data_IF_412227217605
#
_entry.id   IF_412227217605
#
_cell.length_a   1.000
_cell.length_b   1.000
_cell.length_c   1.000
_cell.angle_alpha   90.00
_cell.angle_beta   90.00
_cell.angle_gamma   90.00
#
_symmetry.space_group_name_H-M   'P 1'
#
loop_
_entity.id
_entity.type
_entity.pdbx_description
1 polymer ?
#
# COMPACT_ATOMS: atom_id res chain seq x y z
N UNK A 1 -56.73 45.05 -62.03
CA UNK A 1 -56.94 43.88 -60.30
C UNK A 1 -55.85 44.56 -60.30
N UNK A 2 -56.29 45.68 -59.43
CA UNK A 2 -56.94 45.75 -57.79
C UNK A 2 -55.82 46.55 -57.19
N UNK A 3 -56.02 47.53 -57.34
CA UNK A 3 -56.90 48.54 -55.93
C UNK A 3 -55.80 48.75 -54.55
N UNK A 4 -55.61 50.20 -54.70
CA UNK A 4 -55.74 51.16 -53.49
C UNK A 4 -55.30 50.99 -52.65
N UNK A 5 -54.91 51.29 -51.67
CA UNK A 5 -55.01 53.35 -50.94
C UNK A 5 -53.97 53.49 -50.11
N UNK A 6 -53.08 54.78 -50.58
CA UNK A 6 -53.38 55.94 -49.54
C UNK A 6 -53.29 56.31 -48.68
N UNK A 7 -52.16 57.06 -48.39
CA UNK A 7 -51.84 58.24 -47.26
C UNK A 7 -52.43 58.41 -45.68
N UNK A 8 -50.86 58.78 -45.33
CA UNK A 8 -50.35 59.88 -44.66
C UNK A 8 -50.69 59.97 -42.87
N UNK A 9 -49.91 60.41 -41.91
CA UNK A 9 -49.76 61.10 -40.60
C UNK A 9 -48.39 61.19 -39.83
N UNK A 10 -47.59 62.26 -40.10
CA UNK A 10 -47.20 63.45 -39.32
C UNK A 10 -46.47 63.03 -38.16
N UNK A 11 -45.05 63.53 -38.17
CA UNK A 11 -44.54 64.03 -36.86
C UNK A 11 -44.30 63.41 -35.18
N UNK A 12 -43.70 62.89 -35.12
CA UNK A 12 -43.20 64.14 -33.74
C UNK A 12 -41.73 63.47 -33.61
N UNK A 13 -40.40 64.11 -33.53
CA UNK A 13 -40.06 64.77 -32.70
C UNK A 13 -38.82 64.19 -31.65
N UNK A 14 -38.01 64.77 -32.08
CA UNK A 14 -36.50 65.42 -31.07
C UNK A 14 -35.41 64.12 -30.85
N UNK A 15 -33.70 64.47 -30.79
CA UNK A 15 -32.63 64.03 -29.66
C UNK A 15 -32.41 63.11 -29.71
N UNK A 16 -30.99 63.07 -30.94
CA UNK A 16 -29.92 62.03 -30.67
C UNK A 16 -29.26 63.36 -31.29
N UNK A 17 -28.29 63.57 -31.05
CA UNK A 17 -26.96 63.22 -29.71
C UNK A 17 -26.21 63.66 -28.39
N UNK A 18 -26.31 62.59 -27.49
CA UNK A 18 -25.68 62.90 -26.62
C UNK A 18 -25.45 61.72 -25.77
N UNK A 19 -25.16 60.93 -26.16
CA UNK A 19 -24.42 59.21 -25.35
C UNK A 19 -23.48 58.17 -25.97
N UNK A 20 -22.26 59.20 -26.62
CA UNK A 20 -21.48 58.99 -26.80
C UNK A 20 -20.21 59.33 -26.24
N UNK A 21 -20.21 60.01 -24.98
CA UNK A 21 -18.98 60.68 -24.38
C UNK A 21 -18.79 60.08 -23.05
N UNK A 22 -19.47 59.03 -22.87
CA UNK A 22 -19.15 58.35 -21.05
C UNK A 22 -18.87 56.86 -20.75
N UNK A 23 -18.63 56.30 -22.28
CA UNK A 23 -18.05 54.53 -22.17
C UNK A 23 -16.34 54.50 -22.16
N UNK A 24 -15.83 55.96 -22.48
CA UNK A 24 -14.24 56.23 -22.67
C UNK A 24 -13.60 56.26 -21.28
N UNK A 25 -14.09 56.33 -20.09
CA UNK A 25 -13.57 56.68 -18.69
C UNK A 25 -12.72 54.61 -17.74
N UNK A 26 -13.29 54.12 -18.40
CA UNK A 26 -13.64 52.77 -17.59
C UNK A 26 -12.45 51.84 -17.60
N UNK A 27 -11.68 52.27 -18.60
CA UNK A 27 -10.69 50.92 -19.41
C UNK A 27 -9.08 51.58 -19.36
N UNK A 28 -9.15 52.23 -18.02
CA UNK A 28 -7.14 52.65 -18.33
C UNK A 28 -6.68 52.19 -16.40
N UNK A 29 -7.63 51.52 -15.23
CA UNK A 29 -7.38 51.17 -14.04
C UNK A 29 -7.35 49.80 -13.61
N UNK A 30 -6.50 48.94 -14.98
CA UNK A 30 -6.66 47.75 -14.73
C UNK A 30 -5.38 47.25 -14.99
N UNK A 31 -4.17 48.02 -14.66
CA UNK A 31 -2.60 47.56 -14.34
C UNK A 31 -2.04 48.11 -13.44
N UNK A 32 -1.55 47.09 -12.80
CA UNK A 32 -0.68 47.12 -11.37
C UNK A 32 -1.99 47.20 -10.03
N UNK A 33 -1.59 46.33 -9.36
CA UNK A 33 -0.66 44.89 -8.78
C UNK A 33 -1.02 43.67 -8.86
N UNK A 34 -0.64 42.68 -9.18
CA UNK A 34 -0.27 41.18 -8.77
C UNK A 34 0.76 41.36 -7.65
N UNK A 35 -0.03 41.60 -6.37
CA UNK A 35 0.66 41.63 -5.03
C UNK A 35 1.09 40.06 -5.49
N UNK A 36 2.49 39.56 -5.63
CA UNK A 36 2.94 37.84 -5.18
C UNK A 36 2.86 38.45 -4.05
N UNK A 37 1.70 37.59 -3.53
CA UNK A 37 1.53 36.44 -2.40
C UNK A 37 3.03 36.06 -1.77
N UNK A 38 3.78 36.55 -1.07
CA UNK A 38 5.10 35.19 -0.41
C UNK A 38 4.77 34.25 -0.16
N UNK A 39 4.84 33.31 -0.18
CA UNK A 39 4.77 31.58 -0.40
C UNK A 39 4.32 31.57 1.18
N UNK A 40 2.57 31.11 1.38
CA UNK A 40 1.96 30.96 2.12
C UNK A 40 2.91 29.86 2.63
N UNK A 41 3.55 30.37 3.80
CA UNK A 41 3.80 29.46 5.00
C UNK A 41 3.01 28.44 5.37
N UNK A 42 3.44 27.40 5.34
CA UNK A 42 2.29 26.65 5.04
C UNK A 42 2.01 26.03 6.57
N UNK A 43 0.81 26.55 7.28
CA UNK A 43 0.62 26.33 8.44
C UNK A 43 0.79 25.39 9.31
N UNK A 44 1.37 25.12 10.56
CA UNK A 44 1.78 23.85 11.47
C UNK A 44 0.91 22.89 11.26
N UNK A 45 -0.71 23.19 11.24
CA UNK A 45 -1.56 22.09 11.04
C UNK A 45 -1.60 21.42 10.04
N UNK A 46 -1.29 22.17 8.63
CA UNK A 46 -0.88 21.24 7.03
C UNK A 46 -0.21 20.91 7.58
N UNK A 47 1.24 21.36 7.98
CA UNK A 47 2.52 20.48 7.86
C UNK A 47 2.23 19.27 8.49
N UNK A 48 1.57 18.96 9.77
CA UNK A 48 1.46 18.22 10.78
C UNK A 48 0.20 17.15 10.33
N UNK A 49 -0.74 17.60 9.31
CA UNK A 49 -1.28 16.67 8.38
C UNK A 49 -0.67 16.17 7.42
N UNK A 50 -0.09 16.70 6.65
CA UNK A 50 0.86 16.18 5.43
C UNK A 50 1.44 15.05 5.86
N UNK A 51 2.61 14.99 6.95
CA UNK A 51 3.13 14.50 7.40
C UNK A 51 2.60 13.59 7.93
N UNK A 52 1.53 12.98 8.86
CA UNK A 52 0.40 11.78 9.09
C UNK A 52 -0.11 11.12 7.70
N UNK A 53 -0.58 11.69 6.69
CA UNK A 53 -0.91 11.37 5.68
C UNK A 53 0.64 10.88 4.91
N UNK A 54 1.92 11.51 4.69
CA UNK A 54 2.66 10.90 4.03
C UNK A 54 2.95 9.36 5.04
N UNK A 55 3.37 9.39 6.17
CA UNK A 55 2.99 7.83 6.60
C UNK A 55 2.27 6.68 6.66
N UNK A 56 1.07 7.26 6.65
CA UNK A 56 -0.04 6.89 6.30
C UNK A 56 -0.19 6.28 5.09
N UNK A 57 0.34 6.84 3.68
CA UNK A 57 0.66 6.55 2.51
C UNK A 57 1.88 5.71 2.42
N UNK A 58 2.22 5.30 3.38
CA UNK A 58 3.74 4.80 3.43
C UNK A 58 5.12 5.09 2.11
N UNK A 59 4.76 6.27 1.93
CA UNK A 59 5.62 7.66 1.09
C UNK A 59 7.63 6.81 1.48
N UNK A 60 7.38 6.94 2.65
CA UNK A 60 9.15 6.43 2.67
C UNK A 60 9.97 5.21 2.61
N UNK A 61 8.93 3.84 2.93
CA UNK A 61 9.32 2.72 1.76
C UNK A 61 9.56 2.73 0.80
N UNK A 62 9.10 3.31 -0.57
CA UNK A 62 9.34 3.24 -1.71
C UNK A 62 10.78 4.71 -1.75
N UNK A 63 10.41 5.55 -0.78
CA UNK A 63 11.06 6.72 -1.33
C UNK A 63 12.70 7.08 -0.57
N UNK A 64 12.58 6.28 0.52
CA UNK A 64 14.00 6.56 1.37
C UNK A 64 15.16 5.41 1.55
N UNK A 65 15.96 4.94 0.68
CA UNK A 65 17.25 3.94 0.86
C UNK A 65 17.46 3.93 2.32
N UNK A 66 18.12 2.72 2.23
CA UNK A 66 19.19 2.27 3.45
C UNK A 66 19.74 3.01 3.32
N UNK A 67 20.30 3.70 4.82
CA UNK A 67 21.14 5.16 4.97
C UNK A 67 21.36 6.25 3.96
N UNK A 68 20.36 6.19 3.65
CA UNK A 68 19.69 7.47 2.40
C UNK A 68 19.23 8.47 3.39
N UNK A 69 19.11 9.92 2.40
CA UNK A 69 18.08 11.28 2.75
C UNK A 69 16.92 10.79 3.05
N UNK A 70 16.07 11.23 4.00
CA UNK A 70 14.77 10.72 3.90
C UNK A 70 13.98 11.32 2.63
N UNK A 71 13.42 10.81 1.95
CA UNK A 71 12.14 11.08 0.72
C UNK A 71 13.09 11.22 -0.68
N UNK A 72 14.30 10.80 -0.69
CA UNK A 72 15.90 10.81 -1.33
C UNK A 72 15.46 9.55 -2.76
N UNK A 73 14.70 9.23 -2.52
CA UNK A 73 14.18 7.38 -3.74
C UNK A 73 15.34 6.66 -3.21
N UNK A 74 15.93 5.77 -4.40
CA UNK A 74 16.97 4.41 -4.45
C UNK A 74 16.61 3.04 -3.95
N UNK A 75 15.15 3.34 -3.40
CA UNK A 75 14.57 1.97 -3.03
C UNK A 75 15.11 1.18 -4.57
N UNK A 76 14.95 -0.05 -4.51
CA UNK A 76 15.09 -1.45 -5.30
C UNK A 76 13.84 -2.11 -4.93
N UNK A 77 13.01 -2.26 -6.26
CA UNK A 77 11.77 -2.83 -6.43
C UNK A 77 11.80 -3.96 -7.30
N UNK A 78 11.73 -4.96 -6.90
CA UNK A 78 12.00 -5.85 -7.93
C UNK A 78 10.86 -6.46 -8.66
N UNK A 79 10.31 -6.98 -9.33
CA UNK A 79 9.61 -7.23 -10.20
C UNK A 79 9.72 -8.62 -11.12
N UNK A 80 8.67 -9.91 -11.90
CA UNK A 80 8.19 -10.00 -13.36
C UNK A 80 8.44 -9.49 -14.49
N UNK A 81 8.35 -8.13 -13.79
CA UNK A 81 8.50 -7.22 -15.28
C UNK A 81 9.66 -6.23 -15.39
N UNK A 82 10.57 -6.74 -14.12
CA UNK A 82 12.01 -5.99 -14.26
C UNK A 82 12.21 -5.18 -13.08
N UNK A 83 13.29 -4.51 -13.05
CA UNK A 83 13.35 -3.74 -11.50
C UNK A 83 12.82 -2.16 -11.79
N UNK A 84 12.05 -1.50 -10.66
CA UNK A 84 12.05 -0.39 -10.47
C UNK A 84 12.90 0.51 -9.09
N UNK A 85 12.81 1.94 -9.34
CA UNK A 85 13.51 1.92 -8.70
C UNK A 85 12.56 3.83 -7.63
N UNK A 86 12.73 3.72 -6.51
CA UNK A 86 11.68 5.00 -5.57
C UNK A 86 12.52 5.91 -6.10
N UNK A 87 11.76 7.19 -7.13
CA UNK A 87 12.23 8.62 -6.96
C UNK A 87 12.26 9.27 -6.01
N UNK A 88 13.23 10.51 -6.08
CA UNK A 88 13.73 11.61 -5.25
C UNK A 88 12.32 12.48 -5.20
N UNK A 89 11.71 12.27 -3.86
CA UNK A 89 10.43 13.40 -4.03
C UNK A 89 10.81 14.58 -3.52
N UNK A 90 12.26 14.62 -2.57
CA UNK A 90 12.43 15.75 -1.92
C UNK A 90 12.16 17.26 -2.76
N UNK A 91 12.54 18.71 -1.79
CA UNK A 91 12.30 19.60 -2.40
C UNK A 91 13.28 19.84 -3.55
N UNK A 92 14.26 19.12 -4.12
CA UNK A 92 15.38 19.43 -4.82
C UNK A 92 14.90 19.91 -6.25
N UNK A 93 15.78 20.92 -6.68
CA UNK A 93 14.81 21.28 -7.91
C UNK A 93 15.44 20.80 -9.42
N UNK A 94 16.51 19.75 -9.01
CA UNK A 94 17.01 19.24 -10.29
C UNK A 94 16.72 17.43 -10.21
N UNK A 95 16.77 16.83 -9.31
CA UNK A 95 16.07 15.67 -9.02
C UNK A 95 14.95 15.30 -8.39
N UNK A 96 14.31 16.15 -7.44
CA UNK A 96 13.67 15.99 -7.22
C UNK A 96 12.15 16.62 -7.52
N UNK A 97 10.90 16.89 -6.57
CA UNK A 97 9.88 17.38 -7.08
C UNK A 97 9.90 18.86 -6.71
N UNK A 98 11.30 19.58 -6.59
CA UNK A 98 11.17 21.10 -6.29
C UNK A 98 10.63 22.15 -7.36
N UNK A 99 10.48 21.44 -8.78
CA UNK A 99 9.76 22.62 -10.01
C UNK A 99 8.18 22.26 -10.02
N UNK A 100 7.58 21.15 -9.46
CA UNK A 100 6.51 20.60 -9.68
C UNK A 100 5.44 21.86 -8.74
N UNK A 101 4.40 21.89 -9.55
CA UNK A 101 3.08 22.61 -8.83
C UNK A 101 2.50 21.44 -7.81
N UNK A 102 1.64 22.19 -6.89
CA UNK A 102 0.45 21.06 -6.23
C UNK A 102 -0.23 20.69 -7.25
N UNK A 103 -0.45 20.87 -8.36
CA UNK A 103 -1.81 20.36 -10.03
C UNK A 103 -0.78 19.17 -10.55
N UNK A 104 0.30 19.43 -10.38
CA UNK A 104 1.37 17.97 -11.09
C UNK A 104 1.52 16.75 -10.06
N UNK A 105 1.80 17.28 -8.50
CA UNK A 105 1.96 16.35 -7.17
C UNK A 105 0.48 15.66 -7.79
N UNK A 106 -0.78 16.52 -7.12
CA UNK A 106 -2.28 15.42 -7.46
C UNK A 106 -2.40 14.37 -8.58
N UNK A 107 -1.86 14.95 -10.15
CA UNK A 107 -1.88 14.46 -11.27
C UNK A 107 -0.62 13.27 -11.28
N UNK A 108 0.30 13.04 -10.42
CA UNK A 108 1.06 12.31 -10.43
C UNK A 108 0.43 11.17 -9.58
N UNK A 109 -0.44 11.30 -8.25
CA UNK A 109 -1.18 10.68 -7.44
C UNK A 109 -2.41 10.14 -8.12
N UNK A 110 -3.05 10.92 -8.86
CA UNK A 110 -4.27 10.71 -9.17
C UNK A 110 -4.43 9.79 -10.59
N UNK A 111 -3.37 10.41 -11.62
CA UNK A 111 -3.86 9.81 -12.94
C UNK A 111 -1.72 9.29 -13.44
N UNK A 112 -1.66 9.23 -12.80
CA UNK A 112 0.26 8.57 -12.92
C UNK A 112 0.96 9.41 -13.65
N UNK A 113 0.59 10.91 -13.99
CA UNK A 113 1.15 11.68 -14.87
C UNK A 113 2.06 12.55 -13.88
N UNK A 114 3.25 12.55 -14.49
CA UNK A 114 4.47 13.72 -13.97
C UNK A 114 4.83 14.08 -15.25
N UNK A 115 5.77 15.59 -14.89
CA UNK A 115 5.75 16.40 -16.04
C UNK A 115 6.84 15.83 -16.97
N UNK A 116 7.70 14.91 -16.88
CA UNK A 116 8.50 14.11 -17.71
C UNK A 116 7.94 13.30 -18.07
N UNK A 117 6.39 12.65 -18.04
CA UNK A 117 5.81 12.26 -18.58
C UNK A 117 4.74 10.94 -17.29
N UNK A 118 4.13 9.81 -18.26
CA UNK A 118 3.64 8.96 -17.35
C UNK A 118 4.49 7.88 -17.11
N UNK A 119 3.85 8.05 -15.46
CA UNK A 119 4.53 7.21 -14.24
C UNK A 119 4.07 5.65 -14.28
N UNK A 120 5.08 4.46 -14.19
CA UNK A 120 4.55 3.08 -14.22
C UNK A 120 3.65 2.91 -13.06
N UNK A 121 3.17 1.98 -12.97
CA UNK A 121 1.75 1.58 -11.66
C UNK A 121 2.56 1.12 -11.11
N UNK A 122 3.81 1.01 -11.03
CA UNK A 122 5.21 0.19 -9.74
C UNK A 122 4.97 1.36 -8.57
N UNK A 123 4.30 2.60 -9.28
CA UNK A 123 4.22 3.89 -8.10
C UNK A 123 2.27 3.73 -7.84
N UNK A 124 1.85 3.37 -6.93
CA UNK A 124 0.47 2.69 -7.00
C UNK A 124 -0.37 4.10 -7.37
N UNK A 125 -0.73 4.98 -8.37
CA UNK A 125 -1.48 6.00 -8.23
C UNK A 125 -3.12 5.24 -8.62
N UNK A 126 -3.00 3.68 -8.82
CA UNK A 126 -4.38 3.35 -8.92
C UNK A 126 -5.33 2.81 -7.71
N UNK A 127 -4.23 2.87 -6.32
CA UNK A 127 -4.76 2.89 -5.06
C UNK A 127 -5.23 4.66 -5.16
N UNK A 128 -3.99 5.78 -5.04
CA UNK A 128 -3.70 7.10 -4.44
C UNK A 128 -4.74 7.77 -5.29
N UNK A 129 -5.04 7.24 -6.27
CA UNK A 129 -6.11 8.17 -6.64
C UNK A 129 -7.80 8.22 -5.80
N UNK A 130 -7.61 7.43 -5.08
CA UNK A 130 -8.65 7.67 -3.98
C UNK A 130 -8.76 9.20 -2.82
N UNK A 131 -6.89 9.22 -3.16
CA UNK A 131 -6.68 10.51 -2.13
C UNK A 131 -7.74 11.88 -2.53
N UNK A 132 -8.02 12.44 -1.39
CA UNK A 132 -8.75 13.71 -2.17
C UNK A 132 -7.53 14.66 -2.55
N UNK A 133 -8.13 16.07 -3.07
CA UNK A 133 -7.34 16.60 -3.38
C UNK A 133 -6.78 17.32 -2.03
N UNK A 134 -7.27 17.59 -0.82
CA UNK A 134 -6.55 18.26 0.28
C UNK A 134 -5.86 17.79 1.05
N UNK A 135 -6.11 15.82 0.94
CA UNK A 135 -4.84 15.26 1.46
C UNK A 135 -3.86 15.23 0.69
N UNK A 136 -3.82 15.42 -0.73
CA UNK A 136 -2.75 15.37 -1.75
C UNK A 136 -2.27 16.97 -1.65
N UNK A 137 -2.79 18.07 -1.17
CA UNK A 137 -2.11 19.09 -0.91
C UNK A 137 -1.33 19.03 0.05
N UNK A 138 -2.16 19.09 1.11
CA UNK A 138 -0.97 18.67 2.55
C UNK A 138 -0.34 17.72 2.41
N UNK A 139 0.07 16.57 1.89
CA UNK A 139 1.39 15.85 1.76
C UNK A 139 2.18 16.44 0.82
N UNK A 140 1.97 17.12 -0.13
CA UNK A 140 2.86 18.40 -1.07
C UNK A 140 3.22 19.23 -0.11
N UNK A 141 2.92 20.35 0.72
CA UNK A 141 2.75 21.00 1.45
C UNK A 141 3.83 20.37 2.65
N UNK A 142 4.35 19.44 2.91
CA UNK A 142 4.97 18.64 3.76
C UNK A 142 6.16 18.07 3.19
N UNK A 143 6.19 17.51 2.45
CA UNK A 143 7.33 17.07 1.40
C UNK A 143 8.12 18.42 1.06
N UNK A 144 7.13 19.74 0.27
CA UNK A 144 8.11 21.14 0.22
C UNK A 144 8.78 21.48 0.95
N UNK A 145 8.37 20.96 2.43
CA UNK A 145 9.38 21.57 3.64
C UNK A 145 10.38 20.55 3.83
N UNK A 146 10.18 19.34 3.61
CA UNK A 146 11.72 18.76 3.72
C UNK A 146 13.08 19.52 3.18
N UNK A 147 14.55 19.02 3.83
CA UNK A 147 15.42 19.29 3.10
C UNK A 147 15.62 18.47 1.40
N UNK A 148 15.77 19.61 0.95
CA UNK A 148 16.24 18.68 0.01
C UNK A 148 17.27 17.99 -0.33
N UNK A 149 17.27 17.33 -0.92
CA UNK A 149 18.27 15.82 -1.51
C UNK A 149 18.90 16.03 -2.78
N UNK A 150 20.03 16.58 -3.25
CA UNK A 150 21.04 16.46 -4.65
C UNK A 150 21.23 14.74 -5.03
N UNK A 151 19.81 13.98 -4.85
CA UNK A 151 20.27 12.16 -5.53
C UNK A 151 19.38 12.29 -6.61
N UNK A 152 20.54 11.76 -7.53
CA UNK A 152 19.67 11.43 -8.84
C UNK A 152 18.78 10.37 -9.10
N UNK A 153 17.90 10.07 -9.52
CA UNK A 153 16.97 9.23 -9.85
C UNK A 153 17.80 8.06 -10.77
N UNK A 154 17.54 6.87 -10.32
CA UNK A 154 17.71 5.49 -11.17
C UNK A 154 16.75 5.49 -11.95
N UNK A 155 16.77 5.13 -13.17
CA UNK A 155 16.23 5.08 -14.16
C UNK A 155 15.82 3.05 -14.38
N UNK A 156 14.22 2.80 -14.23
CA UNK A 156 13.49 1.87 -14.18
C UNK A 156 14.05 0.54 -15.35
N UNK A 157 14.60 -0.56 -14.84
CA UNK A 157 15.20 -1.65 -15.69
C UNK A 157 13.96 -2.36 -16.01
N UNK A 158 13.60 -2.25 -16.93
CA UNK A 158 12.21 -3.53 -17.52
C UNK A 158 12.44 -4.21 -19.00
N UNK A 159 11.64 -5.17 -19.09
CA UNK A 159 11.87 -5.84 -20.02
C UNK A 159 10.96 -5.69 -21.07
N UNK A 160 11.02 -5.82 -22.62
CA UNK A 160 9.86 -5.43 -23.65
C UNK A 160 9.27 -6.28 -23.10
N UNK A 161 7.74 -6.27 -23.49
CA UNK A 161 7.60 -4.49 -24.15
C UNK A 161 7.35 -3.71 -23.28
N UNK A 162 7.28 -4.09 -21.63
CA UNK A 162 7.31 -3.04 -20.08
C UNK A 162 8.10 -1.57 -20.28
N UNK A 163 9.18 -1.80 -21.06
CA UNK A 163 10.17 -0.53 -21.29
C UNK A 163 9.33 0.74 -21.91
N UNK A 164 8.49 0.29 -22.85
CA UNK A 164 7.60 1.55 -23.67
C UNK A 164 6.54 2.41 -22.91
N UNK A 165 6.89 3.46 -22.03
CA UNK A 165 6.48 4.08 -21.86
C UNK A 165 4.99 4.82 -22.05
N UNK A 166 5.08 4.76 -23.56
CA UNK A 166 3.85 5.38 -23.78
C UNK A 166 2.85 4.56 -23.75
N UNK A 167 3.07 2.97 -23.85
CA UNK A 167 2.11 1.75 -23.24
C UNK A 167 1.11 1.95 -22.49
N UNK A 168 1.92 2.55 -21.04
CA UNK A 168 1.00 3.12 -20.15
C UNK A 168 0.01 3.42 -20.13
N UNK A 169 -0.42 4.39 -21.38
CA UNK A 169 -1.89 5.55 -21.82
C UNK A 169 -2.36 4.76 -22.06
N UNK A 170 -2.56 3.36 -22.65
CA UNK A 170 -3.45 2.45 -22.54
C UNK A 170 -4.01 1.34 -22.22
N UNK A 171 -2.96 0.94 -21.54
CA UNK A 171 -2.98 0.62 -20.11
C UNK A 171 -4.02 1.50 -18.71
N UNK A 172 -4.04 2.68 -19.03
CA UNK A 172 -4.53 3.70 -18.02
C UNK A 172 -6.12 3.32 -18.40
N UNK A 173 -6.03 3.70 -20.08
CA UNK A 173 -7.25 2.99 -20.42
C UNK A 173 -8.05 2.51 -20.58
N UNK A 174 -7.56 1.14 -19.66
CA UNK A 174 -7.86 -0.31 -19.85
C UNK A 174 -8.32 -0.56 -18.13
N UNK A 175 -7.37 -0.01 -17.12
CA UNK A 175 -7.55 -0.28 -16.08
C UNK A 175 -7.53 0.59 -14.76
N UNK A 176 -7.28 1.89 -15.30
CA UNK A 176 -7.42 2.93 -14.10
C UNK A 176 -9.09 3.42 -14.20
N UNK A 177 -9.04 3.30 -12.77
CA UNK A 177 -10.85 3.29 -12.31
C UNK A 177 -10.71 4.21 -11.32
N UNK A 178 -11.64 4.69 -11.28
CA UNK A 178 -11.71 5.97 -9.94
C UNK A 178 -11.80 5.46 -8.74
N UNK A 179 -12.70 4.36 -8.70
CA UNK A 179 -12.69 3.47 -7.16
C UNK A 179 -12.35 2.06 -7.52
N UNK A 180 -11.21 1.11 -6.52
CA UNK A 180 -11.08 -0.13 -6.33
C UNK A 180 -12.53 -0.78 -5.66
N UNK A 181 -12.56 -2.20 -5.56
CA UNK A 181 -13.93 -2.71 -5.01
C UNK A 181 -13.10 -3.20 -3.49
N UNK A 182 -14.76 -3.23 -3.05
CA UNK A 182 -14.73 -3.51 -1.71
C UNK A 182 -14.43 -4.99 -1.18
N UNK A 183 -13.34 -5.83 -0.30
CA UNK A 183 -13.62 -6.62 -0.46
C UNK A 183 -14.29 -7.25 0.90
N UNK A 184 -15.16 -5.98 1.99
CA UNK A 184 -16.25 -6.29 3.14
C UNK A 184 -16.80 -5.73 2.80
N UNK A 185 -17.95 -5.95 3.56
CA UNK A 185 -19.12 -5.20 3.68
C UNK A 185 -19.13 -4.42 4.83
N UNK A 186 -19.78 -3.15 4.85
CA UNK A 186 -19.95 -2.17 5.97
C UNK A 186 -20.29 -0.87 5.43
N UNK A 187 -20.88 0.44 6.04
CA UNK A 187 -21.50 1.66 5.64
C UNK A 187 -21.09 2.33 6.95
N UNK A 188 -20.49 1.94 7.99
CA UNK A 188 -20.06 2.79 9.07
C UNK A 188 -19.23 3.96 8.73
N UNK A 189 -19.02 4.85 9.93
CA UNK A 189 -18.19 5.72 9.36
C UNK A 189 -16.59 5.34 9.22
N UNK A 190 -16.22 4.38 10.35
CA UNK A 190 -14.84 3.50 10.50
C UNK A 190 -15.11 2.90 9.37
N UNK A 191 -15.71 1.87 9.25
CA UNK A 191 -15.39 0.87 7.24
C UNK A 191 -15.40 2.26 6.80
N UNK A 192 -15.97 3.39 6.13
CA UNK A 192 -15.75 4.47 5.15
C UNK A 192 -14.23 4.95 5.54
N UNK A 193 -13.86 5.20 6.51
CA UNK A 193 -12.80 5.62 7.06
C UNK A 193 -11.38 4.19 6.19
N UNK A 194 -11.99 3.24 6.95
CA UNK A 194 -11.21 2.03 6.82
C UNK A 194 -10.60 1.66 5.56
N UNK A 195 -12.19 1.76 4.40
CA UNK A 195 -11.73 2.13 3.41
C UNK A 195 -10.65 3.06 2.57
N UNK A 196 -10.74 4.25 2.91
CA UNK A 196 -9.95 5.16 2.17
C UNK A 196 -8.22 4.88 2.75
N UNK A 197 -8.15 4.53 3.98
CA UNK A 197 -7.17 3.90 4.59
C UNK A 197 -6.36 2.74 3.89
N UNK A 198 -7.07 1.65 3.60
CA UNK A 198 -6.60 0.46 3.60
C UNK A 198 -6.43 0.54 1.82
N UNK A 199 -7.35 1.42 1.12
CA UNK A 199 -6.96 0.76 -0.21
C UNK A 199 -6.45 2.08 -1.26
N UNK A 200 -6.63 3.75 -0.76
CA UNK A 200 -6.36 4.75 -0.91
C UNK A 200 -4.81 4.78 -0.38
N UNK A 201 -4.50 5.66 0.82
CA UNK A 201 -3.38 5.85 1.46
C UNK A 201 -2.31 4.73 1.95
N UNK A 202 -2.66 3.60 2.40
CA UNK A 202 -1.76 2.15 2.27
C UNK A 202 -1.88 1.51 1.28
N UNK A 203 -2.78 1.68 0.30
CA UNK A 203 -2.83 0.83 -0.80
C UNK A 203 -2.20 -0.93 -1.01
N UNK A 204 -3.19 -1.55 0.22
CA UNK A 204 -3.23 -2.59 0.65
C UNK A 204 -3.25 -3.59 -0.67
N UNK A 205 -4.40 -3.30 -1.22
CA UNK A 205 -5.06 -3.87 -2.64
C UNK A 205 -3.30 -4.23 -3.47
N UNK A 206 -2.13 -2.98 -3.46
CA UNK A 206 -1.21 -3.24 -4.75
C UNK A 206 -0.48 -4.59 -4.22
N UNK A 207 -0.32 -4.91 -3.30
CA UNK A 207 0.69 -6.39 -2.96
C UNK A 207 -0.82 -7.46 -2.29
N UNK A 208 -1.88 -7.36 -1.25
CA UNK A 208 -2.69 -8.36 -1.33
C UNK A 208 -4.01 -8.36 -2.19
N UNK A 209 -3.49 -8.32 -3.39
CA UNK A 209 -4.86 -8.89 -4.56
C UNK A 209 -3.87 -9.38 -6.05
N UNK A 210 -4.47 -10.26 -6.45
CA UNK A 210 -3.78 -11.10 -7.07
C UNK A 210 -3.28 -10.20 -8.71
N UNK A 211 -2.72 -10.40 -9.61
CA UNK A 211 -2.18 -9.35 -10.88
C UNK A 211 -2.54 -10.46 -11.93
N UNK A 212 -3.28 -9.91 -12.67
CA UNK A 212 -3.48 -10.14 -14.20
C UNK A 212 -2.14 -10.46 -15.06
N UNK A 213 -2.61 -10.78 -16.44
CA UNK A 213 -1.49 -11.07 -17.23
C UNK A 213 -0.45 -9.72 -17.91
N UNK A 214 -1.16 -8.85 -17.62
CA UNK A 214 -0.71 -6.92 -17.70
C UNK A 214 -0.30 -6.21 -16.70
N UNK A 215 -0.29 -6.94 -15.61
CA UNK A 215 0.53 -6.31 -14.31
C UNK A 215 -0.96 -5.79 -13.42
N UNK A 216 -2.23 -5.35 -14.01
CA UNK A 216 -3.40 -5.16 -13.33
C UNK A 216 -3.93 -5.36 -11.79
N UNK A 217 -4.67 -5.61 -11.16
CA UNK A 217 -4.74 -5.80 -9.93
C UNK A 217 -6.53 -6.85 -10.02
N UNK A 218 -6.49 -7.65 -9.79
CA UNK A 218 -8.04 -8.98 -10.21
C UNK A 218 -9.00 -7.87 -9.52
N UNK A 219 -10.14 -7.16 -10.02
CA UNK A 219 -10.43 -6.85 -9.24
C UNK A 219 -11.83 -7.84 -8.78
N UNK A 220 -12.37 -8.96 -9.30
CA UNK A 220 -12.65 -9.87 -8.86
C UNK A 220 -12.26 -10.89 -7.31
N UNK A 221 -10.93 -10.77 -7.56
CA UNK A 221 -10.01 -11.55 -5.88
C UNK A 221 -9.74 -10.30 -5.37
N UNK A 222 -10.60 -9.08 -5.47
CA UNK A 222 -9.64 -8.05 -3.98
C UNK A 222 -9.28 -8.35 -2.60
N UNK A 223 -7.95 -8.25 -2.36
CA UNK A 223 -7.94 -8.85 -0.84
C UNK A 223 -7.83 -10.14 -1.18
N UNK A 224 -7.82 -10.80 -1.98
CA UNK A 224 -7.83 -12.34 -1.87
C UNK A 224 -5.96 -12.97 -1.94
N UNK A 225 -4.82 -12.33 -1.48
CA UNK A 225 -3.82 -12.51 -1.30
C UNK A 225 -3.18 -12.29 -2.58
N UNK A 226 -1.72 -12.43 -2.57
CA UNK A 226 -1.01 -12.19 -3.95
C UNK A 226 0.40 -12.69 -4.03
N UNK A 227 1.36 -12.77 -5.20
CA UNK A 227 2.67 -13.27 -5.13
C UNK A 227 3.38 -12.26 -4.79
N UNK A 228 4.66 -11.79 -4.05
CA UNK A 228 5.66 -11.04 -4.09
C UNK A 228 7.19 -12.02 -4.39
N UNK A 229 7.44 -12.31 -5.63
CA UNK A 229 8.51 -13.13 -6.05
C UNK A 229 8.28 -14.71 -5.33
N UNK A 230 8.90 -14.96 -4.42
CA UNK A 230 9.14 -16.62 -3.62
C UNK A 230 8.39 -16.21 -2.47
N UNK A 231 7.81 -15.13 -1.96
CA UNK A 231 7.09 -14.99 -1.19
C UNK A 231 5.56 -14.60 -1.04
N UNK A 232 4.47 -14.83 -0.78
CA UNK A 232 2.78 -14.09 -1.10
C UNK A 232 2.41 -13.25 -0.10
N UNK A 233 1.83 -12.50 0.07
CA UNK A 233 0.88 -11.50 0.67
C UNK A 233 -0.40 -12.59 1.03
N UNK A 234 -0.70 -12.79 2.30
CA UNK A 234 -2.12 -13.08 2.60
C UNK A 234 -3.01 -12.67 1.96
N UNK A 235 -3.93 -13.85 1.91
CA UNK A 235 -5.48 -13.48 1.75
C UNK A 235 -5.55 -12.75 3.37
N UNK A 236 -6.40 -11.79 3.16
CA UNK A 236 -7.28 -10.71 3.97
C UNK A 236 -8.24 -9.83 3.78
N UNK A 237 -9.20 -11.14 3.21
CA UNK A 237 -10.71 -11.03 3.21
C UNK A 237 -11.18 -11.02 4.63
N UNK A 238 -12.44 -10.80 4.95
CA UNK A 238 -12.55 -10.91 6.53
C UNK A 238 -12.74 -12.73 6.61
N UNK A 239 -13.27 -13.37 5.94
CA UNK A 239 -13.66 -14.55 5.47
C UNK A 239 -12.10 -15.41 6.18
N UNK A 240 -11.07 -15.27 5.67
CA UNK A 240 -9.99 -15.67 5.41
C UNK A 240 -9.31 -15.21 6.73
N UNK A 241 -9.19 -13.65 6.84
CA UNK A 241 -8.87 -13.70 8.45
C UNK A 241 -9.53 -14.22 9.49
N UNK A 242 -10.92 -14.58 9.53
CA UNK A 242 -11.53 -14.89 10.69
C UNK A 242 -11.32 -16.46 10.23
N UNK A 243 -11.22 -17.08 9.41
CA UNK A 243 -10.86 -18.59 9.04
C UNK A 243 -8.81 -18.50 9.81
N UNK A 244 -8.15 -17.61 9.96
CA UNK A 244 -6.89 -17.64 10.35
C UNK A 244 -6.89 -17.14 12.07
N UNK A 245 -8.10 -16.76 12.50
CA UNK A 245 -8.95 -16.56 14.07
C UNK A 245 -8.35 -15.15 14.16
N UNK A 246 -8.27 -13.89 13.24
CA UNK A 246 -7.73 -12.69 13.31
C UNK A 246 -9.07 -12.12 13.80
N UNK A 247 -8.81 -11.04 15.19
CA UNK A 247 -9.91 -10.14 15.39
C UNK A 247 -9.66 -8.67 15.17
N UNK A 248 -10.78 -8.21 15.45
CA UNK A 248 -10.68 -6.57 15.46
C UNK A 248 -9.46 -5.94 16.32
N UNK A 249 -9.66 -6.24 17.72
CA UNK A 249 -8.54 -6.18 18.22
C UNK A 249 -6.66 -6.30 18.48
N UNK A 250 -7.03 -7.98 17.77
CA UNK A 250 -5.60 -8.60 16.64
C UNK A 250 -5.31 -7.96 15.89
N UNK A 251 -6.04 -7.22 15.26
CA UNK A 251 -5.51 -6.61 13.97
C UNK A 251 -4.96 -5.38 14.71
N UNK A 252 -5.75 -4.65 15.12
CA UNK A 252 -5.40 -3.11 15.47
C UNK A 252 -4.00 -3.58 16.26
N UNK A 253 -3.52 -3.80 17.39
CA UNK A 253 -2.35 -4.62 18.00
C UNK A 253 -1.44 -4.88 17.05
N UNK A 254 -1.91 -5.38 15.28
CA UNK A 254 -0.66 -6.01 14.59
C UNK A 254 -0.44 -4.63 14.00
N UNK A 255 -1.05 -4.03 13.90
CA UNK A 255 -0.74 -2.58 12.78
C UNK A 255 -0.41 -1.42 13.65
N UNK A 256 -0.42 -1.29 14.92
CA UNK A 256 0.64 -0.21 16.20
C UNK A 256 1.85 -0.90 16.31
N UNK A 257 1.81 -2.16 16.28
CA UNK A 257 3.24 -2.59 17.36
C UNK A 257 3.60 -3.91 16.22
N UNK A 258 3.29 -4.41 15.22
CA UNK A 258 3.79 -5.25 14.41
C UNK A 258 3.43 -6.95 14.94
N UNK A 259 2.41 -6.69 15.88
CA UNK A 259 2.80 -8.26 16.84
C UNK A 259 1.39 -8.50 17.52
N UNK A 260 0.59 -9.53 16.87
CA UNK A 260 -0.20 -10.47 17.63
C UNK A 260 -0.56 -11.70 18.31
N UNK A 261 -1.42 -12.16 18.48
CA UNK A 261 -0.88 -13.36 19.19
C UNK A 261 -1.04 -14.18 17.70
N UNK A 262 -1.41 -13.81 16.48
CA UNK A 262 -1.43 -14.63 15.76
C UNK A 262 -0.18 -14.71 15.36
N UNK A 263 0.88 -14.02 15.25
CA UNK A 263 2.67 -13.74 15.00
C UNK A 263 2.55 -11.95 14.89
N UNK A 264 3.89 -12.36 14.05
CA UNK A 264 4.04 -11.06 13.78
C UNK A 264 4.50 -10.48 12.35
N UNK A 265 4.53 -8.95 11.93
CA UNK A 265 5.09 -9.03 10.62
C UNK A 265 6.47 -9.22 10.41
N UNK A 266 6.65 -9.86 9.13
CA UNK A 266 8.07 -9.92 8.57
C UNK A 266 7.86 -9.74 7.23
N UNK A 267 9.68 -9.07 6.28
CA UNK A 267 9.72 -9.56 5.24
C UNK A 267 9.02 -8.04 4.56
N UNK A 268 8.28 -8.14 3.43
CA UNK A 268 7.56 -6.99 3.04
C UNK A 268 6.42 -6.28 3.97
N UNK A 269 6.23 -6.65 5.28
CA UNK A 269 5.22 -6.21 6.52
C UNK A 269 5.78 -5.31 6.98
N UNK A 270 6.75 -5.61 7.38
CA UNK A 270 8.13 -5.33 8.07
C UNK A 270 8.05 -3.49 7.81
N UNK A 271 8.58 -3.11 6.89
CA UNK A 271 8.92 -1.88 6.41
C UNK A 271 7.23 -1.14 6.84
N UNK A 272 6.30 -1.81 6.09
CA UNK A 272 4.97 -0.89 6.13
C UNK A 272 4.88 -0.87 7.46
N UNK A 273 4.76 -1.84 8.81
CA UNK A 273 4.75 -1.77 10.16
C UNK A 273 5.75 -0.34 10.57
N UNK A 274 7.19 -0.94 9.98
CA UNK A 274 7.86 0.15 10.56
C UNK A 274 7.74 1.89 10.18
N UNK A 275 7.43 1.96 9.20
CA UNK A 275 7.29 3.54 8.00
C UNK A 275 5.42 3.87 8.14
N UNK A 276 5.03 2.89 8.34
CA UNK A 276 3.77 3.38 8.12
C UNK A 276 2.41 3.49 9.30
N UNK A 277 1.92 2.09 9.33
CA UNK A 277 0.68 1.61 9.94
C UNK A 277 1.12 2.01 11.65
N UNK A 278 2.15 2.17 11.79
CA UNK A 278 2.24 1.98 13.68
C UNK A 278 2.00 3.64 14.17
N UNK A 279 2.35 4.32 13.05
CA UNK A 279 2.36 5.88 13.09
C UNK A 279 0.53 6.45 13.02
N UNK A 280 -0.21 5.44 12.83
CA UNK A 280 -1.77 5.86 12.97
C UNK A 280 -2.19 6.00 14.19
N UNK A 281 -2.92 7.20 14.39
CA UNK A 281 -3.80 7.28 15.05
C UNK A 281 -4.42 5.61 15.92
N UNK A 282 -5.00 5.87 17.01
CA UNK A 282 -6.06 4.39 17.26
C UNK A 282 -7.46 5.07 16.52
N UNK A 283 -7.66 5.42 16.38
CA UNK A 283 -9.39 5.86 15.43
C UNK A 283 -9.23 5.24 13.58
N UNK A 284 -7.77 5.81 13.58
CA UNK A 284 -7.76 5.18 11.96
C UNK A 284 -7.34 3.83 12.07
N UNK A 285 -6.57 3.26 13.43
CA UNK A 285 -6.44 2.06 13.85
C UNK A 285 -7.53 1.26 13.65
N UNK A 286 -8.53 1.40 14.26
CA UNK A 286 -10.31 0.77 14.94
C UNK A 286 -10.41 0.53 13.38
N UNK A 287 -10.46 2.00 12.51
CA UNK A 287 -11.33 2.11 11.11
C UNK A 287 -10.66 1.20 10.10
N UNK A 288 -9.48 0.85 10.04
CA UNK A 288 -8.56 0.52 9.57
C UNK A 288 -9.20 -1.30 9.42
N UNK A 289 -8.83 -1.67 10.97
CA UNK A 289 -9.69 -2.79 10.76
C UNK A 289 -11.18 -3.47 10.79
N UNK A 290 -11.65 -2.56 10.98
CA UNK A 290 -12.81 -2.65 10.31
C UNK A 290 -13.87 -2.56 9.34
N UNK A 291 -12.96 -1.92 8.45
CA UNK A 291 -12.58 -1.97 6.95
C UNK A 291 -12.50 -3.54 6.29
N UNK A 292 -11.26 -3.86 7.35
CA UNK A 292 -10.86 -5.39 6.95
C UNK A 292 -11.71 -6.47 6.89
N UNK A 293 -12.22 -6.19 8.23
CA UNK A 293 -12.97 -7.05 8.83
C UNK A 293 -14.58 -7.03 8.20
N UNK A 294 -15.30 -5.94 7.78
CA UNK A 294 -17.09 -5.22 7.76
C UNK A 294 -17.28 -4.83 8.84
N UNK A 295 -18.37 -4.50 9.20
CA UNK A 295 -19.16 -4.01 10.27
C UNK A 295 -20.06 -5.14 11.19
N UNK A 296 -20.15 -6.29 10.33
CA UNK A 296 -20.35 -7.38 10.93
C UNK A 296 -19.45 -9.01 10.94
N UNK A 297 -18.36 -8.62 11.75
CA UNK A 297 -17.04 -9.40 11.22
C UNK A 297 -17.86 -10.70 11.77
N UNK A 298 -17.40 -11.93 10.72
CA UNK A 298 -17.23 -13.68 10.90
C UNK A 298 -16.69 -13.61 12.54
N UNK A 299 -17.11 -14.27 12.97
CA UNK A 299 -16.55 -15.30 14.14
C UNK A 299 -14.90 -15.73 14.23
N UNK A 300 -14.13 -15.34 14.74
CA UNK A 300 -12.86 -16.37 14.58
C UNK A 300 -12.69 -17.72 14.62
N UNK A 301 -12.15 -18.22 13.95
CA UNK A 301 -12.39 -19.97 13.54
C UNK A 301 -10.87 -20.10 14.87
N UNK A 302 -11.31 -21.47 15.27
CA UNK A 302 -10.17 -22.11 16.07
C UNK A 302 -9.40 -23.22 15.22
N UNK A 303 -8.04 -23.40 15.77
CA UNK A 303 -7.30 -24.47 15.16
C UNK A 303 -7.93 -25.61 15.79
N UNK A 304 -8.32 -26.19 14.71
CA UNK A 304 -8.39 -27.68 15.24
C UNK A 304 -7.32 -28.93 14.64
N UNK A 305 -6.14 -29.26 15.06
CA UNK A 305 -5.07 -30.05 14.59
C UNK A 305 -5.48 -31.43 13.96
N UNK A 306 -4.56 -31.35 12.86
CA UNK A 306 -5.25 -32.12 11.54
C UNK A 306 -4.28 -33.67 11.90
N UNK A 307 -4.97 -34.84 11.55
CA UNK A 307 -4.20 -36.05 11.62
C UNK A 307 -3.70 -36.03 10.07
N UNK A 308 -2.69 -36.55 10.37
CA UNK A 308 -1.18 -37.33 9.24
C UNK A 308 -0.74 -37.88 9.32
N UNK A 309 0.15 -38.52 8.46
CA UNK A 309 0.77 -39.81 8.80
C UNK A 309 1.58 -39.48 9.76
N UNK A 310 1.55 -40.86 10.46
CA UNK A 310 2.18 -40.42 12.12
C UNK A 310 3.68 -40.58 11.84
N UNK A 311 3.81 -41.44 11.08
CA UNK A 311 5.65 -41.55 10.97
C UNK A 311 6.33 -40.17 10.61
N UNK A 312 5.18 -39.93 9.38
CA UNK A 312 5.78 -38.50 8.65
C UNK A 312 5.99 -37.22 9.87
N UNK A 313 4.82 -37.07 10.33
CA UNK A 313 4.74 -35.95 11.68
C UNK A 313 5.91 -36.34 12.53
N UNK A 314 6.53 -37.64 12.72
CA UNK A 314 6.84 -37.96 14.09
C UNK A 314 8.64 -37.18 13.54
N UNK A 315 8.77 -37.73 12.41
CA UNK A 315 10.40 -36.85 12.09
C UNK A 315 10.30 -35.64 11.65
N UNK A 316 9.04 -34.90 11.36
CA UNK A 316 8.97 -33.30 11.62
C UNK A 316 8.88 -32.92 12.75
N UNK A 317 8.63 -33.71 13.97
CA UNK A 317 8.43 -33.08 15.23
C UNK A 317 9.85 -33.70 15.44
N UNK A 318 10.65 -34.30 15.41
CA UNK A 318 12.52 -34.32 15.57
C UNK A 318 13.31 -33.39 15.04
N UNK A 319 12.72 -33.25 13.89
CA UNK A 319 13.49 -31.44 13.36
C UNK A 319 13.15 -30.85 14.30
N UNK A 320 11.53 -30.17 14.56
CA UNK A 320 11.56 -29.24 15.27
C UNK A 320 12.11 -29.41 16.49
N UNK A 321 12.00 -30.23 17.62
CA UNK A 321 12.98 -29.84 18.67
C UNK A 321 14.49 -29.67 18.87
N UNK A 322 15.10 -30.75 17.63
CA UNK A 322 16.27 -30.40 17.41
C UNK A 322 16.92 -28.97 17.28
N UNK A 323 16.13 -28.21 16.24
CA UNK A 323 16.54 -27.11 15.90
C UNK A 323 15.35 -25.67 15.86
N UNK A 324 14.28 -25.43 16.44
CA UNK A 324 13.19 -24.63 16.38
C UNK A 324 12.52 -24.55 17.76
N UNK A 325 12.54 -25.74 18.32
CA UNK A 325 11.92 -25.58 20.11
C UNK A 325 13.34 -24.85 21.22
N UNK A 326 14.13 -24.55 21.22
CA UNK A 326 15.27 -23.47 21.49
C UNK A 326 14.68 -22.14 21.95
N UNK A 327 14.08 -21.90 20.74
CA UNK A 327 13.52 -20.34 20.64
C UNK A 327 11.88 -20.46 20.94
N UNK A 328 11.05 -21.18 19.83
CA UNK A 328 9.91 -21.18 19.80
C UNK A 328 8.49 -21.79 21.10
N UNK A 329 10.29 -22.67 21.86
CA UNK A 329 9.17 -23.34 22.85
C UNK A 329 9.34 -25.17 22.80
N UNK A 330 9.06 -25.61 23.14
CA UNK A 330 8.75 -27.16 22.90
C UNK A 330 7.77 -27.61 22.60
N UNK A 331 6.36 -26.57 22.88
CA UNK A 331 5.12 -26.97 22.31
C UNK A 331 4.37 -26.21 21.24
N UNK A 332 5.30 -24.89 21.16
CA UNK A 332 5.28 -23.99 20.20
C UNK A 332 4.33 -22.65 21.02
N UNK A 333 4.80 -22.73 21.99
CA UNK A 333 4.09 -21.09 22.69
C UNK A 333 5.21 -20.20 22.72
N UNK A 334 5.96 -20.57 21.81
CA UNK A 334 7.04 -19.04 21.76
C UNK A 334 7.64 -18.56 22.85
N UNK A 335 8.61 -17.35 22.60
CA UNK A 335 9.25 -16.23 23.71
C UNK A 335 8.23 -15.24 23.62
N UNK A 336 8.27 -14.53 24.07
CA UNK A 336 7.11 -12.82 24.32
C UNK A 336 8.89 -12.09 23.91
N UNK A 337 8.21 -11.17 22.90
CA UNK A 337 9.01 -10.33 22.19
C UNK A 337 10.77 -10.80 21.96
N UNK A 338 10.36 -12.37 21.76
CA UNK A 338 11.76 -12.77 21.39
C UNK A 338 11.50 -14.11 20.29
N UNK A 339 10.56 -14.55 19.89
CA UNK A 339 10.09 -15.53 18.83
C UNK A 339 8.73 -16.05 19.16
N UNK A 340 7.86 -16.06 17.70
CA UNK A 340 6.53 -15.71 17.58
C UNK A 340 6.58 -17.44 18.26
N UNK A 341 5.11 -17.40 18.68
CA UNK A 341 4.35 -18.49 18.97
C UNK A 341 3.78 -19.38 17.94
N UNK A 342 4.24 -21.20 17.31
CA UNK A 342 3.60 -21.20 16.58
C UNK A 342 2.18 -22.20 16.63
N UNK A 343 1.84 -22.02 17.93
CA UNK A 343 0.55 -21.97 18.66
C UNK A 343 -0.79 -20.97 17.79
N UNK A 344 -1.56 -21.30 17.14
CA UNK A 344 -2.41 -20.21 16.42
C UNK A 344 -1.85 -19.11 15.55
N UNK A 345 -0.34 -19.24 14.96
CA UNK A 345 0.10 -18.21 13.88
C UNK A 345 -0.25 -18.48 12.53
N UNK A 346 -0.63 -17.78 12.43
CA UNK A 346 -1.81 -17.44 11.07
C UNK A 346 -0.79 -17.62 9.56
N UNK A 347 0.61 -17.62 9.69
CA UNK A 347 1.20 -18.36 8.69
C UNK A 347 1.10 -19.87 8.44
N UNK A 348 1.26 -20.58 9.34
CA UNK A 348 0.98 -22.09 9.71
C UNK A 348 -0.42 -22.18 9.06
N UNK A 349 -1.35 -21.35 9.10
CA UNK A 349 -3.06 -21.49 8.64
C UNK A 349 -3.28 -21.07 7.37
N UNK A 350 -2.32 -20.89 6.34
CA UNK A 350 -1.91 -20.20 5.10
C UNK A 350 -2.62 -21.92 4.35
N UNK A 351 -3.37 -21.91 3.11
CA UNK A 351 -3.78 -23.01 2.86
C UNK A 351 -2.42 -23.27 1.73
N UNK A 352 -1.53 -21.91 1.41
CA UNK A 352 -0.08 -21.85 0.39
C UNK A 352 0.84 -22.27 1.23
N UNK A 353 1.52 -23.40 1.23
CA UNK A 353 2.74 -23.34 2.57
C UNK A 353 3.54 -22.26 2.19
N UNK A 354 3.69 -21.63 1.06
CA UNK A 354 5.58 -20.63 0.51
C UNK A 354 5.93 -20.44 1.53
N UNK A 355 4.95 -19.38 2.40
CA UNK A 355 5.63 -18.19 3.42
C UNK A 355 6.75 -18.91 4.37
N UNK A 356 5.76 -20.29 5.14
CA UNK A 356 6.14 -20.83 6.15
C UNK A 356 7.43 -21.39 5.22
N UNK A 357 7.96 -22.56 4.81
CA UNK A 357 8.90 -22.92 3.70
C UNK A 357 10.00 -21.79 3.28
N UNK A 358 9.86 -20.87 2.96
CA UNK A 358 10.60 -19.26 2.50
C UNK A 358 11.42 -18.87 4.01
N UNK A 359 10.24 -18.96 5.30
CA UNK A 359 10.63 -18.35 5.98
C UNK A 359 11.91 -19.17 6.88
N UNK A 360 11.83 -20.78 6.61
CA UNK A 360 12.52 -21.45 7.08
C UNK A 360 13.88 -21.67 6.01
N UNK A 361 13.74 -21.55 4.99
CA UNK A 361 14.92 -21.90 4.12
C UNK A 361 15.51 -20.11 4.35
N UNK A 362 14.98 -19.26 3.81
CA UNK A 362 16.33 -17.83 4.31
C UNK A 362 16.40 -17.54 5.68
N UNK A 363 15.28 -17.78 6.77
CA UNK A 363 15.50 -17.47 8.16
C UNK A 363 14.75 -15.77 7.98
N UNK A 364 15.09 -15.40 9.08
CA UNK A 364 14.32 -13.60 9.27
C UNK A 364 15.41 -13.07 10.07
N UNK A 365 15.92 -11.80 9.56
CA UNK A 365 16.47 -10.73 10.34
C UNK A 365 16.18 -10.69 11.41
N UNK A 366 16.60 -9.88 12.50
CA UNK A 366 16.32 -9.36 14.00
C UNK A 366 15.61 -7.94 13.44
N UNK A 367 13.90 -7.53 13.93
CA UNK A 367 13.70 -6.75 13.45
C UNK A 367 13.33 -5.89 15.10
N UNK A 368 13.01 -4.76 15.22
CA UNK A 368 12.98 -3.61 15.92
C UNK A 368 11.40 -3.26 15.85
N UNK A 369 10.85 -3.41 17.01
CA UNK A 369 9.61 -3.14 16.79
C UNK A 369 9.27 -1.57 17.58
N UNK A 370 7.84 -0.89 17.68
CA UNK A 370 7.77 0.21 18.40
C UNK A 370 7.72 -0.49 20.00
N UNK A 371 8.04 0.34 21.15
CA UNK A 371 7.66 0.10 22.30
C UNK A 371 9.12 -1.33 22.90
N UNK A 372 8.59 -2.18 23.72
CA UNK A 372 9.31 -3.88 24.09
C UNK A 372 9.53 -4.59 23.00
N UNK A 373 8.63 -4.18 22.04
CA UNK A 373 8.11 -5.98 21.17
C UNK A 373 9.71 -5.74 20.05
N UNK A 374 9.78 -7.22 19.82
CA UNK A 374 11.34 -7.27 18.94
C UNK A 374 11.04 -8.87 18.52
N UNK A 375 11.70 -8.75 16.96
CA UNK A 375 12.36 -10.24 16.96
C UNK A 375 14.03 -10.37 17.02
N UNK A 376 13.77 -11.85 17.67
CA UNK A 376 15.63 -12.18 17.18
C UNK A 376 15.35 -12.78 16.05
N UNK A 377 16.66 -12.58 15.58
CA UNK A 377 17.31 -13.32 14.22
C UNK A 377 17.09 -15.02 13.85
N UNK A 378 16.13 -15.55 13.58
CA UNK A 378 15.99 -16.64 12.93
C UNK A 378 16.68 -17.31 12.24
N UNK A 379 17.33 -18.02 12.20
CA UNK A 379 18.79 -18.56 11.49
C UNK A 379 18.00 -19.58 10.10
N UNK A 380 18.65 -19.17 8.71
CA UNK A 380 18.14 -19.83 7.43
C UNK A 380 18.56 -21.27 7.67
N UNK A 381 17.63 -22.88 6.80
CA UNK A 381 17.95 -23.59 7.29
C UNK A 381 18.21 -24.20 5.90
N UNK A 382 18.22 -23.61 4.67
CA UNK A 382 18.87 -23.74 3.02
C UNK A 382 19.93 -24.70 3.38
N UNK A 383 20.74 -24.61 3.87
CA UNK A 383 21.95 -25.00 3.81
C UNK A 383 22.50 -26.07 5.10
N UNK A 384 21.57 -26.24 6.05
CA UNK A 384 21.45 -27.37 6.99
C UNK A 384 20.05 -28.33 7.03
N UNK A 385 18.90 -28.43 5.93
CA UNK A 385 18.08 -29.32 6.34
C UNK A 385 18.16 -29.71 4.48
N UNK A 386 17.61 -31.25 4.45
CA UNK A 386 17.03 -31.07 3.03
C UNK A 386 15.94 -31.18 2.38
N UNK A 387 15.42 -30.76 1.25
CA UNK A 387 14.26 -30.61 0.42
C UNK A 387 12.91 -31.32 1.75
N UNK A 388 12.88 -32.67 1.60
CA UNK A 388 13.03 -33.63 2.28
C UNK A 388 12.36 -33.18 3.97
N UNK A 389 13.51 -32.73 4.43
CA UNK A 389 13.78 -32.66 6.01
C UNK A 389 12.97 -31.30 5.90
N UNK A 390 12.80 -29.84 5.67
CA UNK A 390 12.36 -28.91 5.12
C UNK A 390 10.47 -29.12 5.03
N UNK A 391 10.06 -30.23 3.98
CA UNK A 391 8.52 -30.62 3.65
C UNK A 391 7.89 -30.91 5.25
N UNK A 392 9.00 -31.74 5.53
CA UNK A 392 8.30 -32.97 7.25
C UNK A 392 8.58 -32.13 8.18
N UNK A 393 9.53 -30.95 8.31
CA UNK A 393 9.18 -30.17 9.42
C UNK A 393 7.79 -29.44 9.26
N UNK A 394 7.49 -28.83 8.03
CA UNK A 394 6.64 -28.04 6.98
C UNK A 394 4.99 -28.87 7.57
N UNK A 395 5.19 -29.79 7.04
CA UNK A 395 4.14 -31.17 7.42
C UNK A 395 3.88 -30.46 9.11
N UNK A 396 4.83 -31.36 9.87
CA UNK A 396 4.44 -31.06 11.43
C UNK A 396 3.87 -29.89 11.82
N UNK A 397 4.77 -28.70 11.38
CA UNK A 397 3.78 -27.17 11.94
C UNK A 397 2.33 -26.80 11.22
N UNK A 398 2.41 -27.37 10.42
CA UNK A 398 1.16 -26.80 9.42
C UNK A 398 0.03 -27.92 10.14
N UNK A 399 -0.22 -29.35 10.57
CA UNK A 399 -0.75 -30.19 11.23
C UNK A 399 -1.00 -30.16 12.65
N UNK A 400 -0.09 -29.36 13.07
CA UNK A 400 -0.07 -29.47 15.16
C UNK A 400 -0.88 -27.76 15.40
N UNK A 401 -0.12 -27.25 14.50
CA UNK A 401 -0.63 -25.49 14.34
C UNK A 401 -1.18 -25.13 13.65
N UNK A 402 -1.30 -25.33 12.53
CA UNK A 402 -1.99 -24.68 11.21
C UNK A 402 -3.50 -25.14 11.15
N UNK A 403 -3.69 -26.08 11.61
CA UNK A 403 -4.86 -27.09 11.46
C UNK A 403 -5.08 -27.03 9.16
N UNK A 404 -3.98 -27.61 9.14
CA UNK A 404 -3.59 -27.45 7.84
C UNK A 404 -3.38 -29.47 7.08
N UNK A 405 -3.72 -29.51 6.42
CA UNK A 405 -2.87 -30.94 5.22
C UNK A 405 -1.62 -30.63 5.84
N UNK A 406 -1.14 -32.06 5.89
CA UNK A 406 0.55 -32.50 5.67
C UNK A 406 0.88 -32.88 4.10
N UNK A 407 0.35 -32.70 3.69
CA UNK A 407 0.45 -32.66 2.15
C UNK A 407 1.51 -31.95 1.38
N UNK A 408 2.62 -31.01 1.95
CA UNK A 408 3.59 -30.09 1.71
C UNK A 408 4.77 -31.42 1.06
N UNK A 409 5.44 -31.21 0.03
CA UNK A 409 6.24 -31.91 -0.75
C UNK A 409 7.78 -31.42 -1.36
N UNK A 410 8.78 -32.63 -1.13
CA UNK A 410 9.82 -31.76 -1.48
C UNK A 410 10.30 -31.12 -2.63
N UNK A 411 9.56 -31.43 -3.84
CA UNK A 411 9.88 -30.43 -4.63
C UNK A 411 9.02 -29.28 -4.70
N UNK A 412 8.08 -29.07 -3.82
CA UNK A 412 7.65 -27.81 -3.77
C UNK A 412 8.86 -26.96 -3.18
N UNK A 413 9.40 -27.52 -2.10
CA UNK A 413 10.68 -26.59 -1.08
C UNK A 413 11.41 -26.30 -1.99
N UNK A 414 11.91 -27.31 -2.72
CA UNK A 414 12.87 -27.21 -4.21
C UNK A 414 12.69 -26.03 -4.78
N UNK A 415 11.22 -26.12 -5.15
CA UNK A 415 11.03 -24.68 -5.93
C UNK A 415 10.95 -23.50 -5.66
N UNK A 416 11.37 -23.14 -4.42
CA UNK A 416 11.37 -21.80 -3.15
C UNK A 416 12.68 -21.66 -3.12
N UNK A 417 13.56 -22.32 -3.38
CA UNK A 417 14.75 -22.31 -2.72
C UNK A 417 15.69 -21.26 -3.62
#
# INVERSE_FOLDING_TARGET
MGATVTRYFTRAMRALPLALAAAGAFALSACGSHESAAPKTSSPELLARGRYLSQAADCAACHTATGGAPFAGGVKLESQFGTFYGTNITPDPNYGIGKWSADDFYAALHDGKAPKGKLYPAMPYTSYRQITRDDSDAIYAYLMSQKPAAVPNIDANLTFPYNVRFAVRFWDALFLKDRLPDASTGQSADWTRGRYLANGLGHCTECHTPRGAFGQLQDAKTLQGGTLGRIGAPDITPAALAARGWTGPDLQAFFSTGFAKQGSAFSEMHPVIYLSTQHLNPDDLRALTVYLLGDAPPAPAPVTAQRGDAAQLAAGRNLYLDSCAGCHGREGEGKPHVAVAMKENSTLRQSDPRNVIVSMLDGIEAQAFPGVESMQHMPGFAGTYSDEQIAQLTNYLRATWGGQRSDVTADEVKSLR
#
